data_IF_252974189294
#
_entry.id   IF_252974189294
#
_cell.length_a   1.000
_cell.length_b   1.000
_cell.length_c   1.000
_cell.angle_alpha   90.00
_cell.angle_beta   90.00
_cell.angle_gamma   90.00
#
_symmetry.space_group_name_H-M   'P 1'
#
loop_
_entity.id
_entity.type
_entity.pdbx_description
1 polymer ?
#
# COMPACT_ATOMS: atom_id res chain seq x y z
N UNK A 1 -4.36 -14.71 -17.54
CA UNK A 1 -5.03 -15.42 -16.53
C UNK A 1 -4.66 -15.54 -15.31
N UNK A 2 -3.21 -15.52 -15.43
CA UNK A 2 -2.71 -15.71 -14.00
C UNK A 2 -2.29 -14.33 -13.66
N UNK A 3 -1.92 -13.71 -14.09
CA UNK A 3 -1.78 -11.84 -14.16
C UNK A 3 -2.76 -11.24 -13.97
N UNK A 4 -3.62 -11.77 -14.07
CA UNK A 4 -5.20 -11.10 -13.20
C UNK A 4 -5.53 -11.85 -12.19
N UNK A 5 -5.28 -12.74 -11.98
CA UNK A 5 -5.66 -12.89 -10.68
C UNK A 5 -4.43 -13.11 -9.58
N UNK A 6 -3.32 -12.90 -9.91
CA UNK A 6 -2.58 -12.37 -9.05
C UNK A 6 -2.84 -10.69 -9.02
N UNK A 7 -3.27 -9.58 -9.76
CA UNK A 7 -3.34 -8.36 -9.46
C UNK A 7 -4.81 -8.53 -8.63
N UNK A 8 -5.72 -9.22 -9.01
CA UNK A 8 -7.24 -9.65 -8.28
C UNK A 8 -6.59 -9.79 -6.29
N UNK A 9 -5.79 -11.02 -6.61
CA UNK A 9 -5.49 -11.17 -5.44
C UNK A 9 -4.41 -10.63 -3.83
N UNK A 10 -3.56 -9.36 -4.55
CA UNK A 10 -2.60 -8.44 -4.13
C UNK A 10 -4.00 -7.04 -3.88
N UNK A 11 -4.54 -6.96 -4.92
CA UNK A 11 -6.12 -5.78 -4.71
C UNK A 11 -6.63 -5.95 -3.97
N UNK A 12 -7.60 -7.05 -4.35
CA UNK A 12 -8.49 -7.90 -2.98
C UNK A 12 -7.73 -8.72 -2.09
N UNK A 13 -7.76 -8.46 -1.26
CA UNK A 13 -6.89 -9.14 -0.23
C UNK A 13 -7.93 -11.06 0.10
N UNK A 14 -7.27 -11.51 -1.06
CA UNK A 14 -8.03 -13.04 -1.37
C UNK A 14 -6.84 -13.89 -1.92
N UNK A 15 -7.05 -14.78 -1.41
CA UNK A 15 -5.70 -15.74 -1.79
C UNK A 15 -6.13 -15.89 -3.32
N UNK A 16 -4.48 -16.37 -3.99
CA UNK A 16 -4.75 -16.27 -5.23
C UNK A 16 -5.21 -17.82 -6.01
N UNK A 17 -5.31 -18.59 -4.77
CA UNK A 17 -6.28 -20.05 -5.68
C UNK A 17 -7.30 -19.80 -5.98
N UNK A 18 -8.27 -18.57 -4.88
CA UNK A 18 -9.42 -18.32 -5.05
C UNK A 18 -9.60 -17.12 -6.17
N UNK A 19 -9.02 -16.26 -6.33
CA UNK A 19 -8.74 -15.15 -7.66
C UNK A 19 -8.88 -16.24 -8.83
N UNK A 20 -8.03 -17.13 -8.81
CA UNK A 20 -7.79 -18.11 -9.76
C UNK A 20 -9.65 -18.61 -10.30
N UNK A 21 -10.27 -18.86 -9.53
CA UNK A 21 -11.41 -19.57 -9.38
C UNK A 21 -12.72 -18.55 -9.89
N UNK A 22 -12.10 -17.15 -10.11
CA UNK A 22 -13.28 -16.13 -10.57
C UNK A 22 -13.33 -15.77 -11.70
N UNK A 23 -14.67 -15.49 -12.21
CA UNK A 23 -14.53 -15.27 -13.62
C UNK A 23 -13.63 -14.21 -14.26
N UNK A 24 -13.31 -14.33 -15.21
CA UNK A 24 -12.33 -13.51 -16.08
C UNK A 24 -13.35 -11.65 -16.01
N UNK A 25 -14.47 -11.73 -15.59
CA UNK A 25 -15.05 -10.58 -15.61
C UNK A 25 -15.24 -10.02 -14.90
N UNK A 26 -14.74 -10.84 -13.78
CA UNK A 26 -14.61 -10.26 -11.98
C UNK A 26 -13.61 -8.91 -12.24
N UNK A 27 -12.26 -8.82 -12.60
CA UNK A 27 -11.44 -8.24 -12.55
C UNK A 27 -11.93 -6.68 -13.42
N UNK A 28 -12.34 -7.19 -14.27
CA UNK A 28 -12.76 -5.70 -14.87
C UNK A 28 -14.28 -5.01 -14.22
N UNK A 29 -14.46 -5.98 -13.56
CA UNK A 29 -16.40 -5.25 -12.46
C UNK A 29 -15.72 -4.94 -11.50
N UNK A 30 -14.50 -5.33 -10.89
CA UNK A 30 -13.62 -5.18 -9.45
C UNK A 30 -13.63 -3.96 -9.57
N UNK A 31 -12.61 -3.27 -11.04
CA UNK A 31 -11.27 -2.56 -10.98
C UNK A 31 -12.43 -0.93 -11.14
N UNK A 32 -13.44 -1.35 -12.01
CA UNK A 32 -14.35 -0.24 -12.23
C UNK A 32 -15.72 -0.32 -11.31
N UNK A 33 -15.24 -0.74 -9.70
CA UNK A 33 -16.50 -0.63 -8.83
C UNK A 33 -15.71 0.60 -7.73
N UNK A 34 -16.80 1.11 -6.86
CA UNK A 34 -16.34 2.15 -5.83
C UNK A 34 -15.65 1.31 -5.06
N UNK A 35 -15.76 0.01 -4.89
CA UNK A 35 -15.13 -0.85 -3.82
C UNK A 35 -13.48 -0.92 -3.86
N UNK A 36 -12.98 -0.84 -4.92
CA UNK A 36 -11.50 -0.41 -5.50
C UNK A 36 -11.28 1.35 -5.42
N UNK A 37 -11.75 2.19 -5.77
CA UNK A 37 -12.22 3.30 -5.71
C UNK A 37 -11.50 3.77 -4.04
N UNK A 38 -12.10 3.31 -2.85
CA UNK A 38 -11.94 2.88 -1.94
C UNK A 38 -11.39 2.53 -1.06
N UNK A 39 -10.23 1.25 -2.03
CA UNK A 39 -9.33 0.87 -1.69
C UNK A 39 -8.28 0.90 -1.89
N UNK A 40 -8.22 1.63 -3.50
CA UNK A 40 -7.35 2.96 -3.76
C UNK A 40 -6.43 4.17 -2.88
N UNK A 41 -7.89 5.13 -1.94
CA UNK A 41 -7.44 5.43 -1.67
C UNK A 41 -7.27 5.42 -0.26
N UNK A 42 -7.47 3.94 0.63
CA UNK A 42 -6.89 3.55 1.69
C UNK A 42 -5.33 3.31 1.62
N UNK A 43 -5.07 2.83 0.07
CA UNK A 43 -3.67 2.22 -0.14
C UNK A 43 -2.60 3.89 -0.09
N UNK A 44 -2.63 5.05 -0.53
CA UNK A 44 -2.76 5.92 -1.04
C UNK A 44 -2.00 6.32 0.62
N UNK A 45 -3.67 6.62 1.50
CA UNK A 45 -3.15 6.95 2.51
C UNK A 45 -2.26 6.12 3.57
N UNK A 46 -2.08 4.79 3.29
CA UNK A 46 -1.22 4.21 3.97
C UNK A 46 -0.27 4.46 3.79
N UNK A 47 0.48 4.68 2.26
CA UNK A 47 1.69 4.98 1.97
C UNK A 47 2.56 6.62 2.49
N UNK A 48 1.31 7.60 2.85
CA UNK A 48 1.50 8.66 3.17
C UNK A 48 1.45 8.64 4.76
N UNK A 49 1.25 8.14 5.43
CA UNK A 49 1.10 7.78 7.04
C UNK A 49 2.78 7.26 6.71
N UNK A 50 2.97 6.13 5.91
CA UNK A 50 4.49 5.50 6.31
C UNK A 50 5.70 6.10 6.15
N UNK A 51 5.36 7.12 4.83
CA UNK A 51 6.30 8.44 4.20
C UNK A 51 6.64 9.18 5.57
N UNK A 52 5.33 9.53 6.24
CA UNK A 52 5.23 10.61 7.47
C UNK A 52 6.31 10.16 8.41
N UNK A 53 6.26 8.46 8.83
CA UNK A 53 6.46 7.98 10.11
C UNK A 53 8.33 7.98 9.28
N UNK A 54 8.65 7.87 8.37
CA UNK A 54 10.10 8.06 8.02
C UNK A 54 10.63 9.45 8.44
N UNK A 55 9.89 10.30 7.67
CA UNK A 55 10.54 11.93 7.94
C UNK A 55 10.72 12.10 9.18
N UNK A 56 9.59 11.69 9.81
CA UNK A 56 9.32 11.87 11.47
C UNK A 56 11.18 11.26 12.08
N UNK A 57 11.09 10.03 12.06
CA UNK A 57 12.39 9.05 12.65
C UNK A 57 13.62 10.25 11.83
N UNK A 58 13.50 10.28 10.29
CA UNK A 58 14.65 11.16 10.05
C UNK A 58 14.75 12.54 10.89
N UNK A 59 14.06 12.98 11.18
CA UNK A 59 14.15 14.56 11.95
C UNK A 59 14.72 14.34 13.06
N UNK A 60 14.37 13.19 14.06
CA UNK A 60 14.66 12.77 15.16
C UNK A 60 16.05 12.75 14.98
N UNK A 61 16.67 11.89 14.37
CA UNK A 61 17.98 11.20 14.16
C UNK A 61 18.74 12.75 13.70
N UNK A 62 18.41 13.76 12.90
CA UNK A 62 19.26 14.82 12.76
C UNK A 62 19.18 15.84 13.80
N UNK A 63 18.11 16.05 14.58
CA UNK A 63 18.14 16.46 15.87
C UNK A 63 19.14 15.75 16.86
N UNK A 64 19.33 14.72 17.26
CA UNK A 64 20.63 13.86 17.95
C UNK A 64 21.69 14.18 17.03
N UNK A 65 21.72 14.01 16.37
CA UNK A 65 22.97 14.25 15.85
C UNK A 65 23.51 15.23 15.97
N UNK A 66 23.02 16.94 15.82
CA UNK A 66 23.21 18.37 15.62
C UNK A 66 23.23 18.44 17.71
N UNK A 67 22.66 18.00 18.59
CA UNK A 67 22.97 17.97 19.60
C UNK A 67 24.05 17.05 20.14
N UNK A 68 24.50 16.11 19.59
CA UNK A 68 25.95 15.18 19.89
C UNK A 68 26.91 16.11 19.00
N UNK A 69 26.86 16.60 17.80
CA UNK A 69 28.13 17.96 17.39
C UNK A 69 28.24 18.94 18.12
N UNK A 70 27.28 19.13 18.80
CA UNK A 70 27.41 20.43 20.16
C UNK A 70 28.28 20.34 21.55
N UNK A 71 28.16 19.27 21.62
CA UNK A 71 28.56 18.90 22.98
C UNK A 71 29.85 18.48 22.92
N UNK A 72 30.70 18.22 21.80
CA UNK A 72 32.16 18.21 21.39
C UNK A 72 32.87 19.74 21.47
#
# INVERSE_FOLDING_TARGET
MLESASSISENCPMPLSDALKMPLSFESTYFNSSAWETRKKNLENDIERHNAFIKLGQEVIKGLNALASRSR
#
